data_IF_762144952193
#
_entry.id   IF_762144952193
#
_cell.length_a   1.000
_cell.length_b   1.000
_cell.length_c   1.000
_cell.angle_alpha   90.00
_cell.angle_beta   90.00
_cell.angle_gamma   90.00
#
_symmetry.space_group_name_H-M   'P 1'
#
loop_
_entity.id
_entity.type
_entity.pdbx_description
1 polymer ?
#
# COMPACT_ATOMS: atom_id res chain seq x y z
N UNK A 1 4.80 -7.83 16.81
CA UNK A 1 2.97 -7.73 17.80
C UNK A 1 2.51 -6.30 17.41
N UNK A 2 1.66 -5.89 16.88
CA UNK A 2 0.98 -4.79 17.16
C UNK A 2 0.44 -4.65 18.51
N UNK A 3 0.94 -3.35 19.30
CA UNK A 3 0.08 -3.66 20.37
C UNK A 3 0.00 -1.98 19.99
N UNK A 4 -1.15 -1.70 20.72
CA UNK A 4 -2.24 -0.07 20.38
C UNK A 4 -0.99 0.65 21.39
N UNK A 5 -0.77 1.27 21.30
CA UNK A 5 -0.02 2.69 21.60
C UNK A 5 0.51 4.10 20.57
N UNK A 6 -0.88 5.42 21.01
CA UNK A 6 -1.17 6.14 20.69
C UNK A 6 0.51 6.98 20.77
N UNK A 7 1.14 7.61 19.76
CA UNK A 7 2.47 8.34 19.88
C UNK A 7 1.96 9.36 18.86
N UNK A 8 2.27 10.68 19.23
CA UNK A 8 3.08 11.89 18.67
C UNK A 8 3.77 12.52 19.02
N UNK A 9 4.59 12.55 17.87
CA UNK A 9 6.26 13.17 18.63
C UNK A 9 6.64 14.39 17.42
N UNK A 10 7.55 14.77 17.41
CA UNK A 10 8.42 16.07 17.12
C UNK A 10 8.41 15.38 15.38
N UNK A 11 9.21 14.24 14.97
CA UNK A 11 9.39 13.82 13.90
C UNK A 11 8.14 13.57 13.01
N UNK A 12 7.23 13.20 13.87
CA UNK A 12 5.47 12.62 12.76
C UNK A 12 5.31 13.45 11.87
N UNK A 13 5.50 14.70 11.60
CA UNK A 13 5.46 15.52 10.26
C UNK A 13 6.09 15.12 9.38
N UNK A 14 7.64 15.01 9.53
CA UNK A 14 8.44 14.43 8.88
C UNK A 14 8.06 12.96 8.69
N UNK A 15 7.96 12.22 9.16
CA UNK A 15 7.47 10.78 8.62
C UNK A 15 6.28 10.92 7.79
N UNK A 16 5.40 11.77 8.05
CA UNK A 16 4.02 11.71 7.27
C UNK A 16 4.08 12.06 5.71
N UNK A 17 4.95 13.05 5.65
CA UNK A 17 5.61 13.84 4.39
C UNK A 17 6.18 12.84 3.76
N UNK A 18 7.52 11.82 4.18
CA UNK A 18 8.23 11.47 3.48
C UNK A 18 7.25 10.00 3.26
N UNK A 19 6.79 9.91 3.92
CA UNK A 19 5.52 8.16 3.86
C UNK A 19 4.57 8.75 2.66
N UNK A 20 4.06 10.05 2.76
CA UNK A 20 2.97 10.20 1.46
C UNK A 20 4.11 10.27 0.15
N UNK A 21 5.04 11.18 -0.21
CA UNK A 21 5.86 11.52 -1.25
C UNK A 21 6.71 10.14 -1.61
N UNK A 22 7.45 9.46 -0.94
CA UNK A 22 8.06 8.81 -1.36
C UNK A 22 7.61 7.68 -1.13
N UNK A 23 7.08 6.94 -0.40
CA UNK A 23 6.40 5.73 -0.21
C UNK A 23 5.09 5.41 -1.17
N UNK A 24 3.91 5.69 -0.47
CA UNK A 24 2.42 5.95 -1.07
C UNK A 24 2.53 6.04 -2.70
N UNK A 25 2.86 7.53 -3.20
CA UNK A 25 2.71 7.95 -4.39
C UNK A 25 3.75 7.08 -5.26
N UNK A 26 5.00 6.75 -4.29
CA UNK A 26 6.14 6.01 -5.41
C UNK A 26 5.39 4.85 -5.98
N UNK A 27 4.72 3.79 -4.73
CA UNK A 27 4.04 2.69 -4.77
C UNK A 27 3.21 2.40 -5.46
N UNK A 28 2.24 3.51 -5.05
CA UNK A 28 0.94 3.35 -6.08
C UNK A 28 1.28 3.83 -7.52
N UNK A 29 2.59 4.79 -7.92
CA UNK A 29 2.49 5.08 -8.90
C UNK A 29 3.09 3.73 -9.72
N UNK A 30 3.92 2.77 -9.10
CA UNK A 30 4.14 1.49 -9.65
C UNK A 30 3.46 0.59 -9.96
N UNK A 31 3.05 0.63 -9.09
CA UNK A 31 1.71 -1.16 -8.63
C UNK A 31 0.37 -1.20 -9.15
N UNK A 32 -0.34 0.17 -9.08
CA UNK A 32 -1.45 0.67 -10.02
C UNK A 32 -1.24 1.10 -11.96
N UNK A 33 -0.53 2.50 -11.82
CA UNK A 33 -0.31 3.19 -12.76
C UNK A 33 0.62 2.15 -13.27
N UNK A 34 1.59 1.53 -13.33
CA UNK A 34 2.57 0.79 -13.67
C UNK A 34 2.10 -0.49 -14.30
N UNK A 35 2.11 -1.47 -13.06
CA UNK A 35 1.54 -3.03 -13.36
C UNK A 35 0.05 -2.71 -13.68
N UNK A 36 -1.11 -2.29 -12.53
CA UNK A 36 -2.19 -3.08 -13.09
C UNK A 36 -2.95 -2.86 -14.25
N UNK A 37 -2.74 -1.03 -14.47
CA UNK A 37 -3.20 -0.45 -15.74
C UNK A 37 -3.06 -1.11 -16.97
N UNK A 38 -1.08 -1.32 -16.55
CA UNK A 38 -0.36 -2.32 -17.94
C UNK A 38 -0.96 -3.65 -18.56
N UNK A 39 -1.28 -4.53 -17.46
CA UNK A 39 -2.02 -5.34 -17.44
C UNK A 39 -3.92 -5.25 -17.53
N UNK A 40 -4.07 -4.33 -17.58
CA UNK A 40 -5.42 -4.43 -18.10
C UNK A 40 -5.46 -3.42 -19.58
N UNK A 41 -4.58 -3.46 -19.66
CA UNK A 41 -3.86 -2.46 -21.39
C UNK A 41 -3.98 -3.84 -22.07
N UNK A 42 -3.21 -4.98 -21.52
CA UNK A 42 -3.12 -6.02 -22.21
C UNK A 42 -4.02 -7.04 -22.57
N UNK A 43 -4.98 -7.18 -21.46
CA UNK A 43 -6.02 -7.50 -21.37
C UNK A 43 -7.19 -7.26 -20.62
N UNK A 44 -8.22 -6.79 -21.66
CA UNK A 44 -9.32 -5.55 -21.30
C UNK A 44 -10.37 -6.80 -20.65
N UNK A 45 -10.60 -7.68 -21.27
CA UNK A 45 -11.54 -8.75 -20.96
C UNK A 45 -11.07 -9.53 -19.05
N UNK A 46 -9.91 -9.18 -18.95
CA UNK A 46 -9.49 -10.00 -17.63
C UNK A 46 -8.99 -9.13 -16.43
N UNK A 47 -9.79 -7.85 -15.92
CA UNK A 47 -9.28 -6.51 -15.61
C UNK A 47 -9.09 -6.91 -13.89
N UNK A 48 -10.03 -8.60 -13.50
CA UNK A 48 -9.91 -8.75 -11.85
C UNK A 48 -8.77 -9.83 -12.03
N UNK A 49 -7.81 -10.47 -12.88
CA UNK A 49 -6.80 -10.75 -13.09
C UNK A 49 -5.90 -9.48 -12.48
N UNK A 50 -5.76 -8.25 -13.64
CA UNK A 50 -4.89 -7.58 -12.92
C UNK A 50 -4.66 -7.30 -11.76
N UNK A 51 -6.05 -7.19 -10.84
CA UNK A 51 -5.80 -6.83 -9.46
C UNK A 51 -5.20 -7.58 -8.84
N UNK A 52 -5.71 -8.83 -9.15
CA UNK A 52 -5.05 -10.40 -8.34
C UNK A 52 -3.28 -9.93 -8.52
N UNK A 53 -2.83 -9.91 -9.72
CA UNK A 53 -1.52 -10.04 -10.09
C UNK A 53 -0.52 -8.94 -9.32
N UNK A 54 -1.48 -7.79 -9.23
CA UNK A 54 -0.73 -6.24 -8.63
C UNK A 54 -0.86 -6.58 -7.22
N UNK A 55 -1.63 -7.14 -6.82
CA UNK A 55 -1.90 -7.54 -5.19
C UNK A 55 -0.94 -8.11 -4.75
N UNK A 56 -0.37 -9.35 -5.47
CA UNK A 56 0.08 -10.76 -4.98
C UNK A 56 1.74 -9.67 -5.14
N UNK A 57 2.09 -9.08 -6.11
CA UNK A 57 3.38 -8.29 -6.36
C UNK A 57 3.49 -7.38 -5.35
N UNK A 58 3.01 -6.61 -4.78
CA UNK A 58 2.50 -5.62 -3.86
C UNK A 58 2.83 -6.60 -2.64
N UNK A 59 2.68 -7.56 -2.28
CA UNK A 59 2.85 -8.58 -0.90
C UNK A 59 4.30 -8.96 -0.95
N UNK A 60 4.68 -9.32 -2.38
CA UNK A 60 5.55 -10.25 -2.50
C UNK A 60 6.76 -9.36 -2.25
N UNK A 61 6.86 -7.94 -2.69
CA UNK A 61 7.88 -6.73 -2.40
C UNK A 61 7.98 -6.79 -0.59
N UNK A 62 7.31 -7.10 0.15
CA UNK A 62 7.39 -6.66 1.45
C UNK A 62 7.91 -7.77 1.75
N UNK A 63 8.59 -8.88 1.41
CA UNK A 63 8.94 -10.24 2.20
C UNK A 63 9.90 -10.15 2.68
N UNK A 64 10.58 -8.64 2.52
CA UNK A 64 11.74 -8.28 3.49
C UNK A 64 11.92 -8.01 5.27
N UNK A 65 10.37 -7.98 5.44
CA UNK A 65 9.43 -7.51 6.90
C UNK A 65 9.35 -9.29 7.22
N UNK A 66 9.15 -10.36 6.88
CA UNK A 66 8.54 -11.52 7.11
C UNK A 66 7.44 -11.56 6.27
N UNK A 67 7.37 -13.33 6.19
CA UNK A 67 6.05 -13.73 5.51
C UNK A 67 4.53 -13.36 6.14
N UNK A 68 4.63 -13.13 7.62
CA UNK A 68 3.56 -12.56 7.87
C UNK A 68 2.64 -11.02 7.63
N UNK A 69 4.54 -10.44 7.39
CA UNK A 69 4.10 -8.99 6.78
C UNK A 69 3.70 -8.64 5.38
N UNK A 70 4.57 -9.52 4.75
CA UNK A 70 3.95 -9.88 2.81
C UNK A 70 2.72 -10.16 2.86
N UNK A 71 1.84 -11.04 3.67
CA UNK A 71 0.42 -11.64 3.88
C UNK A 71 -0.14 -10.17 4.38
N UNK A 72 -0.18 -9.66 5.18
CA UNK A 72 -0.71 -8.23 5.17
C UNK A 72 -0.51 -7.12 4.49
N UNK A 73 0.22 -7.36 3.91
CA UNK A 73 0.79 -6.06 2.91
C UNK A 73 -0.29 -6.52 1.29
N UNK A 74 -0.59 -8.29 0.81
CA UNK A 74 -0.89 -8.56 -0.30
C UNK A 74 -2.69 -8.26 -0.13
N UNK A 75 -3.14 -8.45 1.56
CA UNK A 75 -4.34 -7.46 1.71
C UNK A 75 -4.81 -6.26 1.93
N UNK A 76 -3.85 -5.85 2.27
CA UNK A 76 -3.77 -4.22 2.28
C UNK A 76 -4.09 -3.87 0.34
N UNK A 77 -2.74 -4.20 -0.39
CA UNK A 77 -2.64 -4.41 -1.64
C UNK A 77 -3.52 -4.45 -2.31
N UNK A 78 -4.57 -5.57 -1.84
CA UNK A 78 -6.00 -6.23 -2.80
C UNK A 78 -7.17 -4.98 -2.93
N UNK A 79 -7.32 -4.47 -1.27
CA UNK A 79 -8.10 -3.06 -1.07
C UNK A 79 -7.64 -2.20 -2.23
N UNK A 80 -6.47 -1.99 -2.31
CA UNK A 80 -6.27 -1.08 -3.16
C UNK A 80 -6.35 -0.83 -4.23
N UNK A 81 -5.75 -1.98 -4.96
CA UNK A 81 -6.01 -2.49 -6.21
C UNK A 81 -7.47 -2.18 -6.78
N UNK A 82 -8.60 -3.19 -5.80
CA UNK A 82 -10.00 -2.66 -5.86
C UNK A 82 -10.09 -1.69 -5.66
N UNK A 83 -9.87 -1.01 -4.78
CA UNK A 83 -10.16 0.61 -5.02
C UNK A 83 -10.09 1.27 -6.61
N UNK A 84 -8.44 0.96 -6.71
CA UNK A 84 -8.41 1.62 -8.51
C UNK A 84 -9.37 1.19 -9.05
N UNK A 85 -9.66 -0.10 -9.33
CA UNK A 85 -10.29 -0.62 -10.28
C UNK A 85 -11.62 -0.02 -10.28
N UNK A 86 -12.45 0.40 -9.22
CA UNK A 86 -13.61 0.66 -9.08
C UNK A 86 -13.92 2.34 -9.40
N UNK A 87 -12.70 3.15 -8.98
CA UNK A 87 -12.49 4.66 -8.63
C UNK A 87 -11.95 5.05 -9.93
N UNK A 88 -10.88 4.48 -10.52
CA UNK A 88 -9.74 4.55 -11.34
C UNK A 88 -9.55 5.83 -11.08
N UNK A 89 -9.33 5.82 -10.02
CA UNK A 89 -8.65 7.26 -9.14
C UNK A 89 -6.98 6.86 -8.62
N UNK A 90 -5.80 7.33 -9.25
CA UNK A 90 -4.89 7.10 -8.49
C UNK A 90 -4.29 8.18 -7.16
N UNK A 91 -4.99 9.04 -6.99
CA UNK A 91 -5.30 10.28 -5.94
C UNK A 91 -5.83 9.26 -4.72
N UNK A 92 -7.57 8.92 -5.14
CA UNK A 92 -7.94 8.20 -4.22
C UNK A 92 -7.27 7.08 -3.33
N UNK A 93 -6.52 6.48 -3.69
CA UNK A 93 -5.52 4.64 -3.93
C UNK A 93 -4.57 5.70 -2.75
N UNK A 94 -3.93 6.11 -3.42
CA UNK A 94 -2.87 7.26 -2.61
C UNK A 94 -3.08 7.93 -1.02
N UNK A 95 -4.20 8.40 -1.45
CA UNK A 95 -4.86 8.70 0.17
C UNK A 95 -5.30 7.55 1.27
N UNK A 96 -5.71 6.88 0.55
CA UNK A 96 -5.96 5.43 1.35
C UNK A 96 -5.24 4.83 2.40
N UNK A 97 -4.09 4.95 1.40
CA UNK A 97 -2.46 3.90 1.25
C UNK A 97 -2.20 5.02 2.66
N UNK A 98 -1.94 6.58 2.53
CA UNK A 98 -1.16 6.87 3.55
C UNK A 98 -2.33 7.30 5.16
N UNK A 99 -3.52 7.15 4.47
CA UNK A 99 -4.07 7.17 5.66
C UNK A 99 -4.01 5.64 7.06
N UNK A 100 -4.06 4.88 5.86
CA UNK A 100 -3.56 3.43 6.41
C UNK A 100 -2.20 3.88 6.99
N UNK A 101 -0.93 3.88 6.26
CA UNK A 101 0.25 4.14 7.08
C UNK A 101 0.06 5.39 8.06
N UNK A 102 -0.35 6.20 8.22
CA UNK A 102 -0.86 7.03 9.43
C UNK A 102 -1.33 6.54 10.59
N UNK A 103 -2.25 5.88 10.42
CA UNK A 103 -3.19 4.90 11.58
C UNK A 103 -2.18 4.38 12.12
N UNK A 104 -1.68 3.51 10.86
CA UNK A 104 -0.91 2.86 11.61
C UNK A 104 0.53 2.67 12.46
N UNK A 105 1.19 3.96 12.08
CA UNK A 105 2.34 4.51 12.55
C UNK A 105 1.82 5.45 13.76
N UNK A 106 0.83 5.81 13.90
CA UNK A 106 0.35 6.63 15.15
C UNK A 106 -0.11 6.02 16.23
N UNK A 107 -0.93 5.22 15.99
CA UNK A 107 -1.37 4.00 16.70
C UNK A 107 -0.98 2.77 16.88
N UNK A 108 -0.01 2.31 16.76
CA UNK A 108 0.94 1.23 17.01
C UNK A 108 2.18 1.21 17.09
N UNK A 109 2.92 0.10 17.51
CA UNK A 109 4.69 0.04 17.84
C UNK A 109 4.91 0.16 16.40
N UNK A 110 6.01 1.36 16.40
CA UNK A 110 7.14 1.44 15.41
C UNK A 110 8.43 1.54 16.59
N UNK A 111 9.33 0.76 15.83
CA UNK A 111 9.54 0.06 14.87
C UNK A 111 9.54 -1.60 14.44
N UNK A 112 9.35 -2.07 13.82
CA UNK A 112 9.64 -3.94 13.39
C UNK A 112 10.79 -3.83 12.44
N UNK A 113 12.05 -3.23 13.84
CA UNK A 113 13.53 -3.73 13.18
C UNK A 113 13.48 -5.27 13.50
N UNK A 114 13.38 -5.93 12.66
CA UNK A 114 13.69 -7.71 12.91
C UNK A 114 15.25 -7.93 13.38
#
# INVERSE_FOLDING_TARGET
MTRWQPQWTSYTPTFLLVNLFFTCIAEEAFFRGGIQQGIIQLYPKLPWLAVGVSALLFGLSHLGGGAKYAMLATIAGLGYACLYQRSRSIVSVILMHFVFNALHFVFFVYPAIA
#
